data_IF_531039705342
#
_entry.id   IF_531039705342
#
_cell.length_a   1.000
_cell.length_b   1.000
_cell.length_c   1.000
_cell.angle_alpha   90.00
_cell.angle_beta   90.00
_cell.angle_gamma   90.00
#
_symmetry.space_group_name_H-M   'P 1'
#
loop_
_entity.id
_entity.type
_entity.pdbx_description
1 polymer ?
#
# COMPACT_ATOMS: atom_id res chain seq x y z
N UNK A 1 6.28 49.19 -27.80
CA UNK A 1 6.42 48.20 -28.20
C UNK A 1 6.63 46.66 -27.38
N UNK A 2 6.09 45.49 -27.76
CA UNK A 2 5.66 44.75 -26.76
C UNK A 2 6.50 43.86 -25.77
N UNK A 3 6.96 44.02 -24.62
CA UNK A 3 7.21 42.43 -24.01
C UNK A 3 6.19 41.68 -23.73
N UNK A 4 6.51 41.11 -24.72
CA UNK A 4 5.30 39.71 -24.09
C UNK A 4 6.23 38.25 -25.08
N UNK A 5 7.20 37.64 -24.30
CA UNK A 5 8.35 36.56 -24.04
C UNK A 5 8.57 35.79 -23.13
N UNK A 6 7.21 35.07 -22.47
CA UNK A 6 7.42 34.73 -21.12
C UNK A 6 6.57 33.67 -21.48
N UNK A 7 5.24 33.40 -21.59
CA UNK A 7 4.34 32.62 -21.61
C UNK A 7 4.70 31.60 -22.45
N UNK A 8 5.12 31.40 -23.39
CA UNK A 8 5.62 30.54 -24.39
C UNK A 8 6.27 29.29 -24.23
N UNK A 9 7.48 29.61 -23.25
CA UNK A 9 8.47 28.24 -23.16
C UNK A 9 7.39 27.28 -21.78
N UNK A 10 7.20 28.29 -21.11
CA UNK A 10 6.52 27.29 -19.96
C UNK A 10 5.17 26.26 -19.83
N UNK A 11 4.44 27.21 -21.07
CA UNK A 11 3.32 26.33 -21.55
C UNK A 11 3.45 24.84 -22.44
N UNK A 12 4.42 25.54 -23.25
CA UNK A 12 5.11 24.33 -24.20
C UNK A 12 5.77 22.88 -22.99
N UNK A 13 6.66 23.41 -22.26
CA UNK A 13 7.57 22.32 -21.27
C UNK A 13 6.05 21.85 -20.42
N UNK A 14 5.20 22.41 -20.61
CA UNK A 14 3.99 21.51 -19.65
C UNK A 14 2.93 20.76 -20.69
N UNK A 15 2.92 20.78 -21.87
CA UNK A 15 1.94 20.15 -22.37
C UNK A 15 2.76 19.23 -23.19
N UNK A 16 4.43 18.60 -23.16
CA UNK A 16 5.27 18.09 -23.33
C UNK A 16 5.28 16.68 -21.61
N UNK A 17 5.25 17.67 -20.41
CA UNK A 17 5.07 16.71 -19.46
C UNK A 17 3.68 15.82 -19.50
N UNK A 18 2.86 16.66 -19.87
CA UNK A 18 1.60 16.11 -19.90
C UNK A 18 1.03 14.69 -20.62
N UNK A 19 1.67 15.21 -21.81
CA UNK A 19 1.23 13.96 -22.87
C UNK A 19 2.51 12.95 -22.58
N UNK A 20 3.10 13.41 -21.72
CA UNK A 20 4.68 11.93 -21.66
C UNK A 20 4.07 11.17 -20.81
N UNK A 21 3.45 12.12 -19.42
CA UNK A 21 2.47 11.02 -18.62
C UNK A 21 1.51 9.86 -19.05
N UNK A 22 0.41 10.37 -19.80
CA UNK A 22 -0.40 9.68 -20.67
C UNK A 22 -0.06 8.54 -21.13
N UNK A 23 0.99 9.14 -22.10
CA UNK A 23 1.44 8.04 -22.92
C UNK A 23 2.67 6.96 -21.65
N UNK A 24 3.13 7.29 -21.12
CA UNK A 24 3.77 6.25 -20.41
C UNK A 24 3.28 5.55 -19.57
N UNK A 25 1.73 5.87 -19.01
CA UNK A 25 0.97 5.10 -18.11
C UNK A 25 0.19 3.93 -19.25
N UNK A 26 -0.24 4.41 -20.72
CA UNK A 26 -0.68 3.72 -21.40
C UNK A 26 -0.61 2.35 -22.61
N UNK A 27 1.01 1.82 -22.63
CA UNK A 27 1.38 1.30 -23.30
C UNK A 27 2.21 0.31 -22.55
N UNK A 28 2.16 -0.58 -21.45
CA UNK A 28 2.40 -1.79 -21.05
C UNK A 28 1.39 -2.51 -20.15
N UNK A 29 0.26 -3.40 -20.24
CA UNK A 29 -0.19 -3.98 -19.35
C UNK A 29 0.90 -4.53 -18.29
N UNK A 30 1.24 -4.54 -18.17
CA UNK A 30 1.82 -4.57 -16.73
C UNK A 30 2.38 -3.56 -15.83
N UNK A 31 2.18 -2.31 -16.28
CA UNK A 31 2.12 -1.20 -15.82
C UNK A 31 0.77 -1.16 -14.71
N UNK A 32 0.03 -1.92 -14.93
CA UNK A 32 -1.74 -1.45 -14.09
C UNK A 32 -1.21 -2.50 -12.74
N UNK A 33 0.16 -3.10 -12.61
CA UNK A 33 0.03 -4.21 -11.36
C UNK A 33 0.61 -2.95 -10.29
N UNK A 34 0.93 -1.64 -10.50
CA UNK A 34 1.25 -0.28 -9.64
C UNK A 34 0.34 0.08 -9.78
N UNK A 35 -0.39 0.41 -8.30
CA UNK A 35 -1.03 2.19 -7.58
C UNK A 35 0.09 2.73 -8.12
N UNK A 36 0.09 3.98 -8.92
CA UNK A 36 1.09 4.95 -8.60
C UNK A 36 0.32 5.71 -7.85
N UNK A 37 1.74 6.55 -6.70
CA UNK A 37 1.14 7.53 -5.52
C UNK A 37 1.52 8.54 -6.04
N UNK A 38 0.66 9.23 -7.03
CA UNK A 38 2.21 10.23 -7.81
C UNK A 38 2.15 11.70 -7.64
N UNK A 39 1.38 11.95 -6.36
CA UNK A 39 -0.17 13.21 -6.51
C UNK A 39 -0.09 14.01 -5.57
N UNK A 40 0.45 13.21 -3.86
CA UNK A 40 0.35 14.35 -2.60
C UNK A 40 -0.87 14.73 -2.46
N UNK A 41 -2.03 14.03 -3.04
CA UNK A 41 -3.28 14.20 -3.04
C UNK A 41 -4.22 14.72 -1.81
N UNK A 42 -5.25 15.00 -1.68
CA UNK A 42 -5.87 15.00 -0.73
C UNK A 42 -7.01 14.08 -0.98
N UNK A 43 -7.95 13.69 0.51
CA UNK A 43 -9.05 12.64 -0.03
C UNK A 43 -10.07 13.44 0.54
N UNK A 44 -11.18 13.15 -0.80
CA UNK A 44 -12.22 13.70 -0.47
C UNK A 44 -13.30 13.02 -0.44
N UNK A 45 -14.52 13.35 0.26
CA UNK A 45 -15.41 12.79 -0.02
C UNK A 45 -16.56 13.83 -0.08
N UNK A 46 -17.80 13.82 -1.10
CA UNK A 46 -18.91 14.41 -1.31
C UNK A 46 -19.97 13.38 -1.89
N UNK A 47 -21.08 13.52 -1.08
CA UNK A 47 -22.36 12.57 -1.24
C UNK A 47 -22.63 11.66 -1.07
N UNK A 48 -21.53 11.01 -0.34
CA UNK A 48 -21.28 9.02 -0.39
C UNK A 48 -20.30 8.61 -1.32
N UNK A 49 -19.93 9.47 -2.29
CA UNK A 49 -18.18 9.06 -3.10
C UNK A 49 -17.04 9.46 -2.33
N UNK A 50 -16.36 8.24 -2.38
CA UNK A 50 -14.60 8.70 -2.11
C UNK A 50 -14.14 9.15 -3.01
N UNK A 51 -13.19 10.04 -3.24
CA UNK A 51 -12.67 10.45 -4.09
C UNK A 51 -11.36 10.92 -3.70
N UNK A 52 -10.53 11.56 -4.87
CA UNK A 52 -9.39 12.31 -4.45
C UNK A 52 -9.50 13.65 -4.72
N UNK A 53 -8.33 14.91 -4.67
CA UNK A 53 -7.99 16.34 -4.94
C UNK A 53 -6.47 16.57 -4.72
N UNK A 54 -6.42 17.67 -5.77
CA UNK A 54 -5.40 17.81 -5.65
C UNK A 54 -4.47 19.02 -4.77
N UNK A 55 -3.59 18.75 -3.94
CA UNK A 55 -3.42 19.39 -2.96
C UNK A 55 -3.04 20.81 -3.45
N UNK A 56 -2.21 21.00 -4.32
CA UNK A 56 -1.96 22.53 -5.28
C UNK A 56 -2.81 22.80 -6.80
N UNK A 57 -3.21 23.93 -6.67
CA UNK A 57 -3.62 24.06 -8.25
C UNK A 57 -3.28 23.95 -9.76
N UNK A 58 -1.77 23.24 -9.09
CA UNK A 58 -1.04 22.82 -10.69
C UNK A 58 -0.49 21.54 -10.23
N UNK A 59 -1.23 20.51 -9.64
CA UNK A 59 -0.94 18.83 -10.33
C UNK A 59 -1.05 18.28 -11.33
N UNK A 60 -0.36 17.68 -12.04
CA UNK A 60 -0.09 16.95 -13.46
C UNK A 60 -1.58 15.62 -13.13
N UNK A 61 -1.62 15.23 -12.02
CA UNK A 61 -2.34 14.23 -11.46
C UNK A 61 -3.74 14.39 -11.75
N UNK A 62 -4.56 15.54 -12.21
CA UNK A 62 -5.66 15.34 -12.89
C UNK A 62 -5.66 14.80 -14.43
N UNK A 63 -4.42 14.55 -14.89
CA UNK A 63 -4.60 13.88 -16.31
C UNK A 63 -4.19 12.35 -16.24
N UNK A 64 -3.75 11.59 -15.05
CA UNK A 64 -3.49 10.52 -14.41
C UNK A 64 -4.67 9.67 -15.20
N UNK A 65 -4.36 8.56 -15.88
CA UNK A 65 -5.74 7.49 -15.84
C UNK A 65 -6.19 7.25 -14.46
N UNK A 66 -7.40 7.28 -14.63
CA UNK A 66 -8.67 7.11 -13.30
C UNK A 66 -7.87 6.06 -12.33
N UNK A 67 -7.53 4.31 -12.91
CA UNK A 67 -7.00 3.47 -12.37
C UNK A 67 -5.84 3.96 -11.97
N UNK A 68 -5.38 4.56 -11.96
CA UNK A 68 -3.76 5.35 -11.09
C UNK A 68 -4.17 6.40 -9.88
N UNK A 69 -5.42 6.66 -9.92
CA UNK A 69 -6.08 8.03 -9.32
C UNK A 69 -6.58 7.36 -8.19
N UNK A 70 -7.45 6.11 -8.08
CA UNK A 70 -7.81 5.65 -6.71
C UNK A 70 -6.84 5.46 -5.14
N UNK A 71 -7.74 6.36 -4.41
CA UNK A 71 -6.80 6.64 -3.19
C UNK A 71 -7.55 5.60 -1.75
N UNK A 72 -7.83 4.16 -2.51
CA UNK A 72 -8.28 3.55 -2.17
C UNK A 72 -7.50 3.13 -0.46
N UNK A 73 -6.42 2.77 -0.32
CA UNK A 73 -5.22 2.51 0.76
C UNK A 73 -5.47 3.55 1.16
N UNK A 74 -5.12 4.55 0.93
CA UNK A 74 -4.95 5.96 1.89
C UNK A 74 -6.34 6.29 2.58
N UNK A 75 -7.56 5.96 2.19
CA UNK A 75 -9.08 6.35 2.51
C UNK A 75 -8.93 5.08 3.45
N UNK A 76 -8.29 3.85 3.37
CA UNK A 76 -9.00 2.92 4.40
C UNK A 76 -7.93 3.60 5.67
N UNK A 77 -6.65 3.09 4.94
CA UNK A 77 -5.73 4.17 6.07
C UNK A 77 -6.37 5.28 7.44
N UNK A 78 -6.88 6.34 6.58
CA UNK A 78 -7.40 7.08 7.15
C UNK A 78 -8.35 7.05 7.69
N UNK A 79 -9.79 5.97 7.58
CA UNK A 79 -10.96 5.34 8.24
C UNK A 79 -10.58 4.55 9.48
N UNK A 80 -9.21 3.88 9.34
CA UNK A 80 -8.26 2.84 10.18
C UNK A 80 -8.26 4.22 11.61
N UNK A 81 -7.38 5.21 11.32
CA UNK A 81 -7.01 6.22 12.34
C UNK A 81 -8.37 7.13 12.53
N UNK A 82 -9.17 7.29 12.10
CA UNK A 82 -10.52 7.92 12.64
C UNK A 82 -11.63 6.85 13.44
N UNK A 83 -11.44 5.38 13.73
CA UNK A 83 -11.87 4.36 14.30
C UNK A 83 -11.12 4.67 15.16
N UNK A 84 -9.57 4.04 15.35
CA UNK A 84 -8.88 4.75 16.54
C UNK A 84 -8.62 5.92 17.36
N UNK A 85 -9.40 6.97 16.76
CA UNK A 85 -9.19 8.23 17.51
C UNK A 85 -10.67 8.30 18.12
N UNK A 86 -11.75 7.08 17.40
CA UNK A 86 -13.01 7.74 17.98
C UNK A 86 -13.66 8.76 17.19
N UNK A 87 -12.97 9.73 16.26
CA UNK A 87 -13.07 10.98 15.51
C UNK A 87 -14.29 10.45 14.33
N UNK A 88 -15.14 11.51 14.10
CA UNK A 88 -15.97 11.28 13.16
C UNK A 88 -15.79 12.53 12.09
N UNK A 89 -14.66 12.35 11.56
CA UNK A 89 -13.84 13.53 10.73
C UNK A 89 -14.91 13.99 9.16
N UNK A 90 -15.48 12.62 9.28
CA UNK A 90 -16.15 12.59 7.50
C UNK A 90 -17.67 12.19 7.50
N UNK A 91 -18.10 12.92 8.86
CA UNK A 91 -19.98 12.74 9.25
C UNK A 91 -20.48 14.05 8.24
N UNK A 92 -21.76 13.81 7.79
CA UNK A 92 -22.70 14.77 8.20
C UNK A 92 -22.54 16.05 7.47
N UNK A 93 -21.53 16.17 6.58
CA UNK A 93 -21.88 17.36 5.61
C UNK A 93 -21.95 17.04 4.30
N UNK A 94 -23.47 17.89 3.80
CA UNK A 94 -24.10 18.25 2.57
C UNK A 94 -23.04 18.56 1.73
N UNK A 95 -21.69 18.66 2.11
CA UNK A 95 -20.54 19.75 1.82
C UNK A 95 -19.25 18.85 1.37
N UNK A 96 -18.55 19.04 -0.14
CA UNK A 96 -17.32 18.43 -0.59
C UNK A 96 -16.55 18.62 1.07
N UNK A 97 -16.20 17.10 2.07
CA UNK A 97 -15.04 17.01 2.33
C UNK A 97 -13.82 17.07 1.90
N UNK A 98 -12.59 17.55 2.65
CA UNK A 98 -11.30 17.46 1.84
C UNK A 98 -10.21 17.45 3.01
N UNK A 99 -9.60 16.22 2.76
CA UNK A 99 -8.48 15.79 3.78
C UNK A 99 -7.26 15.74 3.39
N UNK A 100 -6.56 16.82 3.85
CA UNK A 100 -5.10 16.80 3.56
C UNK A 100 -4.06 16.30 4.56
N UNK A 101 -3.90 15.12 4.09
CA UNK A 101 -3.25 14.04 5.38
C UNK A 101 -1.52 14.68 5.22
N UNK A 102 -1.06 15.15 3.88
CA UNK A 102 0.55 15.58 4.00
C UNK A 102 0.65 17.10 4.82
N UNK A 103 -0.30 17.46 5.59
CA UNK A 103 -0.19 18.43 5.94
C UNK A 103 -1.41 18.58 7.82
N UNK A 104 -1.58 17.45 8.03
CA UNK A 104 -2.17 16.84 9.26
C UNK A 104 -1.00 16.90 10.44
N UNK A 105 -1.47 17.62 11.54
CA UNK A 105 -0.70 17.55 12.50
C UNK A 105 -0.38 16.05 13.09
N UNK A 106 0.65 15.72 13.77
CA UNK A 106 0.91 15.12 14.60
C UNK A 106 -0.11 14.51 15.31
N UNK A 107 -0.96 13.05 16.14
CA UNK A 107 -1.67 12.76 17.10
C UNK A 107 -0.81 11.41 17.60
N UNK A 108 -1.97 11.84 19.03
CA UNK A 108 -1.73 10.42 19.63
C UNK A 108 -3.33 10.18 20.37
N UNK A 109 -3.60 8.92 20.63
CA UNK A 109 -5.06 8.88 21.48
C UNK A 109 -4.72 9.02 22.89
N UNK A 110 -3.72 9.31 23.86
CA UNK A 110 -3.72 10.22 25.14
C UNK A 110 -2.32 10.82 24.75
N UNK A 111 -1.77 11.40 26.19
CA UNK A 111 -0.55 11.83 26.23
C UNK A 111 0.04 11.06 26.55
N UNK A 112 0.17 9.93 26.91
CA UNK A 112 1.51 8.44 26.81
C UNK A 112 1.54 7.96 25.70
N UNK A 113 0.48 8.26 24.97
CA UNK A 113 0.45 7.28 23.74
C UNK A 113 1.61 7.86 22.85
N UNK A 114 2.33 6.88 21.53
CA UNK A 114 3.27 7.04 20.84
C UNK A 114 2.52 8.43 19.68
N UNK A 115 3.52 9.45 19.28
CA UNK A 115 2.72 10.69 18.46
C UNK A 115 3.14 9.93 17.28
N UNK A 116 2.24 9.86 16.30
CA UNK A 116 1.82 9.30 14.67
C UNK A 116 1.77 10.15 13.88
N UNK A 117 1.70 10.28 12.75
CA UNK A 117 1.69 10.89 11.20
C UNK A 117 0.84 10.41 10.60
N UNK A 118 -0.56 10.73 10.22
CA UNK A 118 -0.95 10.43 8.90
C UNK A 118 -0.51 9.84 7.96
N UNK A 119 0.29 10.81 7.56
CA UNK A 119 1.05 10.80 6.53
C UNK A 119 2.28 10.35 6.01
N UNK A 120 3.28 9.23 7.35
CA UNK A 120 4.03 8.26 7.51
C UNK A 120 2.77 7.01 7.25
N UNK A 121 1.85 6.75 8.01
CA UNK A 121 1.14 5.39 7.61
C UNK A 121 0.90 5.60 6.54
N UNK A 122 0.26 5.99 5.44
CA UNK A 122 0.60 6.31 4.21
C UNK A 122 1.41 6.13 3.32
N UNK A 123 2.76 6.71 3.43
CA UNK A 123 3.61 7.02 2.90
C UNK A 123 3.94 4.69 3.39
N UNK A 124 3.57 4.45 4.30
CA UNK A 124 3.70 3.08 4.54
C UNK A 124 2.61 1.87 3.80
N UNK A 125 1.75 2.69 3.42
CA UNK A 125 0.75 1.51 2.32
C UNK A 125 1.42 1.99 1.01
N UNK A 126 2.03 2.78 0.84
CA UNK A 126 2.37 3.34 -0.90
C UNK A 126 3.62 2.41 -0.64
N UNK A 127 4.19 1.87 0.21
CA UNK A 127 5.79 1.16 0.10
C UNK A 127 5.82 -0.43 -0.62
N UNK A 128 4.38 -1.10 -0.33
CA UNK A 128 4.35 -2.19 -0.90
C UNK A 128 4.42 -1.84 -1.94
N UNK A 129 3.68 -1.10 -2.80
CA UNK A 129 3.19 -1.42 -4.12
C UNK A 129 4.87 -0.43 -4.80
N UNK A 130 4.90 0.03 -4.32
CA UNK A 130 6.60 1.44 -4.61
C UNK A 130 7.58 1.51 -3.86
N UNK A 131 8.77 -0.19 -3.35
CA UNK A 131 9.33 -0.08 -2.37
C UNK A 131 10.78 0.46 -2.54
N UNK A 132 11.15 1.03 -3.94
CA UNK A 132 12.11 2.30 -4.06
C UNK A 132 11.80 3.64 -4.19
N UNK A 133 10.50 3.60 -3.80
CA UNK A 133 9.73 5.26 -3.90
C UNK A 133 10.32 6.24 -5.30
N UNK A 134 9.77 5.48 -6.01
CA UNK A 134 10.17 6.16 -7.47
C UNK A 134 9.04 7.17 -7.19
N UNK A 135 7.72 7.03 -7.27
CA UNK A 135 6.55 7.92 -7.23
C UNK A 135 5.92 8.64 -6.00
N UNK A 136 6.90 8.75 -5.12
CA UNK A 136 6.51 9.82 -3.60
C UNK A 136 7.42 11.02 -4.06
N UNK A 137 7.74 11.75 -5.42
CA UNK A 137 8.10 12.82 -5.58
C UNK A 137 6.78 13.71 -5.98
N UNK A 138 7.53 14.65 -6.56
CA UNK A 138 7.06 15.76 -7.26
C UNK A 138 7.46 16.27 -8.82
N UNK A 139 6.96 16.62 -9.75
CA UNK A 139 7.68 17.44 -10.68
C UNK A 139 8.31 16.17 -12.19
N UNK A 140 9.26 16.64 -11.62
CA UNK A 140 10.38 16.30 -12.13
C UNK A 140 10.81 14.78 -12.00
N UNK A 141 11.17 14.85 -10.47
CA UNK A 141 11.22 13.37 -9.91
C UNK A 141 10.18 12.28 -10.11
N UNK A 142 9.13 12.95 -9.76
CA UNK A 142 7.98 12.32 -10.48
C UNK A 142 7.84 11.40 -11.99
N UNK A 143 8.41 12.54 -12.91
CA UNK A 143 8.27 12.09 -14.36
C UNK A 143 9.32 10.93 -14.33
N UNK A 144 10.49 11.12 -13.62
CA UNK A 144 12.08 10.17 -13.56
C UNK A 144 11.48 9.15 -13.08
N UNK A 145 10.61 8.74 -11.76
CA UNK A 145 10.14 7.92 -11.04
C UNK A 145 9.14 6.68 -11.80
N UNK A 146 8.41 7.82 -13.05
CA UNK A 146 7.36 6.96 -13.72
C UNK A 146 7.94 6.27 -14.47
N UNK A 147 9.03 6.77 -15.12
CA UNK A 147 9.47 6.37 -16.43
C UNK A 147 10.36 5.12 -15.76
N UNK A 148 11.55 5.05 -14.24
CA UNK A 148 11.56 4.26 -13.47
C UNK A 148 10.71 2.91 -13.59
N UNK A 149 9.81 3.07 -13.07
CA UNK A 149 8.51 2.43 -12.85
C UNK A 149 8.10 1.53 -14.44
N UNK A 150 8.04 2.30 -15.29
CA UNK A 150 7.65 1.72 -16.38
C UNK A 150 8.50 0.83 -16.88
N UNK A 151 10.00 0.69 -16.51
CA UNK A 151 11.22 0.21 -17.16
C UNK A 151 11.12 -1.22 -16.11
N UNK A 152 10.79 -1.06 -15.45
CA UNK A 152 10.40 -2.09 -14.50
C UNK A 152 10.05 -3.22 -14.07
N UNK A 153 8.62 -2.50 -14.93
CA UNK A 153 7.59 -3.72 -15.56
C UNK A 153 7.77 -4.26 -17.06
N UNK A 154 9.05 -3.99 -17.77
CA UNK A 154 9.75 -4.97 -18.73
C UNK A 154 10.39 -6.15 -18.41
N UNK A 155 9.36 -6.97 -18.91
CA UNK A 155 10.09 -8.39 -18.31
C UNK A 155 11.12 -9.10 -19.11
N UNK A 156 11.88 -8.04 -20.18
CA UNK A 156 12.51 -8.80 -21.12
C UNK A 156 14.46 -7.79 -20.85
N UNK A 157 14.78 -7.07 -19.24
CA UNK A 157 15.88 -6.85 -18.90
C UNK A 157 16.71 -7.67 -18.08
N UNK A 158 17.60 -7.78 -18.10
CA UNK A 158 18.38 -8.12 -17.15
C UNK A 158 18.31 -7.48 -16.02
N UNK A 159 18.82 -6.17 -15.74
CA UNK A 159 19.03 -5.24 -14.90
C UNK A 159 18.20 -3.71 -15.14
N UNK A 160 18.00 -3.38 -14.04
CA UNK A 160 16.74 -2.36 -13.78
C UNK A 160 17.41 -1.17 -13.21
N UNK A 161 17.13 0.21 -12.83
CA UNK A 161 17.47 1.18 -12.09
C UNK A 161 17.28 0.90 -10.37
N UNK A 162 18.37 1.23 -9.59
CA UNK A 162 17.64 0.64 -8.28
C UNK A 162 17.15 2.33 -7.68
N UNK A 163 17.09 2.24 -6.03
CA UNK A 163 16.70 3.26 -5.48
C UNK A 163 17.71 4.36 -5.10
N UNK A 164 18.70 4.45 -6.22
CA UNK A 164 19.91 5.86 -5.98
C UNK A 164 20.33 5.71 -7.73
N UNK A 165 20.53 6.98 -8.04
CA UNK A 165 21.01 7.30 -9.37
C UNK A 165 22.33 6.95 -9.65
N UNK A 166 22.20 5.94 -11.00
CA UNK A 166 23.12 5.44 -11.59
C UNK A 166 23.54 3.63 -10.80
N UNK A 167 22.48 3.04 -9.87
CA UNK A 167 22.29 2.03 -9.46
C UNK A 167 21.59 1.71 -10.26
N UNK A 168 22.26 0.15 -10.66
CA UNK A 168 21.93 -1.35 -11.65
C UNK A 168 21.93 -2.16 -10.62
N UNK A 169 20.58 -2.83 -11.03
CA UNK A 169 20.01 -3.85 -9.89
C UNK A 169 19.53 -4.91 -11.20
N UNK A 170 20.58 -6.34 -10.74
CA UNK A 170 20.07 -7.37 -11.53
C UNK A 170 18.60 -8.00 -11.30
N UNK A 171 17.99 -7.94 -12.03
CA UNK A 171 16.47 -8.12 -12.22
C UNK A 171 15.85 -9.09 -11.22
N UNK A 172 16.32 -10.47 -10.83
CA UNK A 172 16.56 -11.68 -9.72
C UNK A 172 16.40 -10.68 -8.39
N UNK A 173 17.24 -9.55 -8.68
CA UNK A 173 17.17 -8.76 -6.83
C UNK A 173 16.38 -7.35 -6.96
N UNK A 174 15.65 -7.00 -8.29
CA UNK A 174 14.78 -5.70 -7.80
C UNK A 174 14.03 -5.37 -7.48
N UNK A 175 13.56 -5.20 -6.48
CA UNK A 175 13.08 -5.20 -5.49
C UNK A 175 11.16 -4.54 -5.81
N UNK A 176 11.12 -4.00 -6.70
CA UNK A 176 9.79 -3.46 -7.21
C UNK A 176 8.99 -4.65 -7.91
N UNK A 177 10.04 -5.39 -8.93
CA UNK A 177 9.73 -6.55 -9.32
C UNK A 177 9.49 -7.69 -8.28
N UNK A 178 10.23 -7.89 -7.34
CA UNK A 178 10.17 -8.93 -6.75
C UNK A 178 9.01 -9.02 -5.93
N UNK A 179 8.23 -7.53 -5.37
CA UNK A 179 6.98 -7.31 -4.96
C UNK A 179 5.86 -7.64 -5.52
N UNK A 180 5.98 -7.23 -6.91
CA UNK A 180 5.01 -7.52 -8.02
C UNK A 180 4.89 -9.07 -8.69
N UNK A 181 6.11 -9.45 -8.92
CA UNK A 181 6.10 -10.34 -9.49
C UNK A 181 6.41 -11.18 -9.30
N UNK A 182 7.22 -11.92 -8.09
CA UNK A 182 8.09 -12.67 -7.83
C UNK A 182 7.71 -13.14 -6.25
N UNK A 183 8.89 -13.34 -5.39
CA UNK A 183 8.53 -14.16 -4.23
C UNK A 183 8.12 -13.47 -2.95
N UNK A 184 7.95 -11.94 -3.41
CA UNK A 184 7.32 -11.21 -2.56
C UNK A 184 5.55 -10.93 -2.87
N UNK A 185 5.18 -11.20 -3.67
CA UNK A 185 3.40 -11.17 -3.84
C UNK A 185 2.66 -11.00 -2.77
N UNK A 186 3.78 -11.72 -1.50
CA UNK A 186 2.37 -11.73 -0.32
C UNK A 186 2.58 -10.58 0.21
N UNK A 187 3.35 -9.50 0.06
CA UNK A 187 3.19 -8.19 0.22
C UNK A 187 1.78 -7.25 0.03
N UNK A 188 0.90 -8.19 -0.92
CA UNK A 188 -0.46 -7.63 -1.65
C UNK A 188 -1.05 -8.59 -1.33
N UNK A 189 -0.47 -9.71 0.02
CA UNK A 189 -1.34 -11.14 0.12
C UNK A 189 -1.81 -11.91 -1.39
N UNK A 190 -1.26 -12.00 -2.25
CA UNK A 190 -0.88 -12.61 -3.39
C UNK A 190 -0.17 -13.83 -3.29
N UNK A 191 -0.69 -15.07 -3.75
CA UNK A 191 0.20 -16.36 -3.80
C UNK A 191 1.99 -16.18 -4.89
N UNK A 192 2.86 -16.01 -4.55
CA UNK A 192 3.92 -16.05 -5.59
C UNK A 192 4.31 -17.60 -6.17
N UNK A 193 3.29 -18.98 -5.56
CA UNK A 193 2.92 -19.95 -5.93
C UNK A 193 2.17 -20.19 -7.81
N UNK A 194 3.10 -20.93 -8.62
CA UNK A 194 2.84 -20.89 -10.29
C UNK A 194 1.64 -22.51 -10.27
N UNK A 195 1.00 -22.10 -11.20
CA UNK A 195 0.22 -23.51 -11.94
C UNK A 195 -0.27 -24.42 -10.93
N UNK A 196 -1.11 -25.22 -11.62
CA UNK A 196 -2.34 -25.96 -11.37
C UNK A 196 -1.83 -27.05 -10.08
N UNK A 197 -0.46 -27.22 -10.00
CA UNK A 197 -0.09 -28.26 -8.57
C UNK A 197 0.10 -27.60 -7.35
N UNK A 198 -0.15 -25.82 -7.19
CA UNK A 198 -0.62 -26.08 -6.04
C UNK A 198 -2.13 -25.77 -5.59
N UNK A 199 -2.45 -25.97 -4.70
CA UNK A 199 -4.21 -26.19 -4.34
C UNK A 199 -4.55 -25.02 -3.41
N UNK A 200 -5.54 -24.40 -3.35
CA UNK A 200 -6.14 -23.17 -3.35
C UNK A 200 -5.43 -23.86 -1.60
N UNK A 201 -5.53 -24.46 -0.93
CA UNK A 201 -5.06 -24.22 0.77
C UNK A 201 -3.65 -24.51 0.69
N UNK A 202 -2.92 -25.09 -0.12
CA UNK A 202 -1.27 -24.60 -0.35
C UNK A 202 -1.22 -23.02 -0.71
N UNK A 203 -1.77 -22.72 -1.48
CA UNK A 203 -1.14 -21.27 -1.33
C UNK A 203 -1.65 -20.50 -0.65
N UNK A 204 -3.13 -20.58 0.10
CA UNK A 204 -3.51 -19.81 1.21
C UNK A 204 -2.68 -19.89 2.06
N UNK A 205 -1.96 -21.08 2.61
CA UNK A 205 -1.01 -21.50 4.02
C UNK A 205 -0.04 -20.83 3.40
N UNK A 206 0.74 -20.69 2.42
CA UNK A 206 2.10 -20.02 2.03
C UNK A 206 2.00 -18.70 2.18
N UNK A 207 1.04 -18.41 1.30
CA UNK A 207 0.49 -16.49 1.48
C UNK A 207 0.32 -16.34 3.43
N UNK A 208 -0.32 -16.88 3.53
CA UNK A 208 -0.30 -16.61 5.38
C UNK A 208 0.87 -16.52 6.22
N UNK A 209 1.81 -18.09 5.50
CA UNK A 209 2.81 -17.71 6.34
C UNK A 209 4.01 -16.69 6.26
N UNK A 210 4.26 -16.26 4.30
CA UNK A 210 4.64 -14.99 4.34
C UNK A 210 4.43 -14.09 4.80
N UNK A 211 3.22 -13.73 4.45
CA UNK A 211 2.61 -12.22 5.20
C UNK A 211 2.94 -11.98 6.51
N UNK A 212 2.82 -13.17 7.34
CA UNK A 212 2.71 -13.62 9.16
C UNK A 212 4.47 -12.99 9.42
N UNK A 213 5.22 -13.32 8.33
CA UNK A 213 6.69 -13.05 8.46
C UNK A 213 7.24 -11.72 8.45
N UNK A 214 6.48 -11.02 7.46
CA UNK A 214 6.36 -9.81 7.05
C UNK A 214 6.11 -8.59 8.22
N UNK A 215 4.47 -8.97 8.75
CA UNK A 215 3.87 -8.12 9.49
C UNK A 215 4.36 -8.36 10.89
N UNK A 216 5.07 -9.27 11.29
CA UNK A 216 5.98 -9.84 12.45
C UNK A 216 6.72 -8.55 12.59
N UNK A 217 7.58 -8.60 11.27
CA UNK A 217 9.17 -7.72 11.34
C UNK A 217 8.50 -6.38 11.46
N UNK A 218 7.57 -5.87 10.49
CA UNK A 218 6.96 -4.67 10.42
C UNK A 218 6.70 -4.10 11.55
N UNK A 219 5.72 -4.63 12.55
CA UNK A 219 5.51 -4.52 14.03
C UNK A 219 6.29 -4.35 15.03
N UNK A 220 7.30 -5.25 14.92
CA UNK A 220 8.54 -5.01 15.89
C UNK A 220 9.25 -3.73 15.49
N UNK A 221 9.12 -3.16 14.24
CA UNK A 221 9.93 -1.73 13.61
C UNK A 221 8.57 -1.00 14.28
N UNK A 222 7.74 -1.06 14.17
CA UNK A 222 6.80 -0.08 14.51
C UNK A 222 6.62 0.00 16.51
N UNK A 223 6.60 -0.97 16.71
CA UNK A 223 6.70 -1.07 18.13
C UNK A 223 8.21 -0.65 18.64
N UNK A 224 9.15 -1.13 18.06
CA UNK A 224 10.15 0.19 18.27
C UNK A 224 11.27 -0.74 19.15
N UNK A 225 11.03 -2.56 19.05
CA UNK A 225 11.77 -3.36 19.36
C UNK A 225 12.95 -3.64 18.77
N UNK A 226 12.50 -3.25 16.95
CA UNK A 226 13.71 -3.34 15.80
C UNK A 226 13.74 -1.66 16.11
N UNK A 227 15.01 -1.17 16.32
CA UNK A 227 14.92 0.88 16.13
C UNK A 227 15.25 0.32 14.84
N UNK A 228 14.64 1.72 14.23
CA UNK A 228 15.08 2.98 12.93
C UNK A 228 16.57 2.24 12.15
N UNK A 229 17.35 2.78 13.11
CA UNK A 229 19.05 3.11 12.82
C UNK A 229 19.84 1.51 12.98
N UNK A 230 18.54 0.31 13.67
CA UNK A 230 19.45 -1.28 13.33
C UNK A 230 19.89 -1.18 12.26
N UNK A 231 21.19 -2.15 12.30
CA UNK A 231 21.67 -2.75 11.15
C UNK A 231 20.07 -3.46 10.56
N UNK A 232 20.25 -3.37 8.79
CA UNK A 232 19.45 -4.36 8.24
C UNK A 232 20.28 -5.69 8.08
N UNK A 233 20.13 -6.35 8.43
CA UNK A 233 21.45 -7.65 8.07
C UNK A 233 21.09 -8.75 7.02
N UNK A 234 21.81 -9.35 6.35
CA UNK A 234 21.37 -10.28 5.32
C UNK A 234 20.74 -11.27 6.16
N UNK A 235 20.76 -11.62 7.30
CA UNK A 235 19.69 -12.41 7.99
C UNK A 235 18.52 -12.62 7.80
N UNK A 236 18.09 -11.14 8.44
CA UNK A 236 16.83 -10.36 8.20
C UNK A 236 16.10 -10.48 7.19
N UNK A 237 17.13 -10.30 6.25
CA UNK A 237 16.91 -9.81 4.49
C UNK A 237 16.14 -11.38 4.50
N UNK A 238 16.91 -12.47 4.36
CA UNK A 238 16.25 -13.72 4.09
C UNK A 238 15.41 -14.52 5.17
N UNK A 239 14.88 -13.95 6.38
CA UNK A 239 14.22 -14.26 7.26
C UNK A 239 12.66 -13.94 6.79
N UNK A 240 12.83 -12.57 6.53
CA UNK A 240 11.45 -11.84 5.78
C UNK A 240 11.30 -12.04 4.60
N UNK A 241 12.27 -12.68 2.98
CA UNK A 241 12.17 -12.87 2.10
C UNK A 241 12.48 -12.00 1.40
N UNK A 242 13.28 -11.22 1.63
CA UNK A 242 14.11 -9.27 0.80
C UNK A 242 14.67 -9.99 0.16
N UNK A 243 14.83 -9.69 -1.25
CA UNK A 243 15.91 -9.18 -2.05
C UNK A 243 16.85 -8.80 -1.16
N UNK A 244 18.34 -8.23 -1.37
CA UNK A 244 19.46 -7.99 -0.71
C UNK A 244 19.53 -6.52 -0.90
N UNK A 245 18.90 -5.19 -0.08
CA UNK A 245 18.47 -4.21 -0.03
C UNK A 245 20.21 -3.18 -0.47
N UNK A 246 20.74 -4.15 0.21
CA UNK A 246 22.37 -3.41 -0.20
C UNK A 246 22.30 -2.84 -1.68
N UNK A 247 21.83 -4.25 -2.13
CA UNK A 247 22.36 -4.14 -3.87
C UNK A 247 20.99 -3.38 -4.58
N UNK A 248 19.91 -2.78 -4.33
CA UNK A 248 19.36 -2.23 -4.93
C UNK A 248 19.33 -0.75 -4.62
N UNK A 249 20.55 -0.50 -3.70
CA UNK A 249 20.38 1.15 -3.62
C UNK A 249 22.64 1.45 -3.99
N UNK A 250 22.92 0.16 -4.11
CA UNK A 250 24.12 0.02 -4.34
C UNK A 250 25.15 0.69 -3.76
N UNK A 251 24.96 0.77 -2.33
CA UNK A 251 25.46 1.24 -1.02
C UNK A 251 25.72 -0.15 0.14
N UNK A 252 27.01 0.10 0.96
CA UNK A 252 26.98 -1.05 2.37
C UNK A 252 26.26 0.17 3.66
N UNK A 253 26.53 -0.67 4.33
CA UNK A 253 25.95 -0.40 5.80
C UNK A 253 23.83 -0.05 5.47
N UNK A 254 23.26 -0.68 5.45
CA UNK A 254 21.88 -0.55 5.76
C UNK A 254 21.30 -0.96 6.52
N UNK A 255 20.42 0.08 6.81
CA UNK A 255 19.68 0.36 8.50
C UNK A 255 18.56 -0.30 7.68
N UNK A 256 17.57 -0.20 8.73
CA UNK A 256 15.97 -0.67 9.18
C UNK A 256 14.95 0.53 8.42
N UNK A 257 15.37 1.56 8.54
CA UNK A 257 15.05 3.02 7.77
C UNK A 257 15.53 3.02 6.11
N UNK A 258 16.59 2.23 5.77
CA UNK A 258 16.62 1.64 4.44
C UNK A 258 15.87 1.49 3.58
N UNK A 259 14.92 0.32 4.36
CA UNK A 259 13.89 0.07 4.01
C UNK A 259 12.78 0.18 3.79
N UNK A 260 12.06 1.12 5.02
CA UNK A 260 10.99 2.03 4.77
C UNK A 260 11.17 3.38 4.67
N UNK A 261 11.95 4.14 4.41
CA UNK A 261 12.41 5.59 4.24
C UNK A 261 12.94 5.85 2.82
N UNK A 262 12.84 7.14 2.18
CA UNK A 262 13.33 7.49 1.31
C UNK A 262 15.26 7.85 1.17
N UNK A 263 15.67 7.25 0.47
CA UNK A 263 17.34 7.70 0.26
C UNK A 263 17.62 9.33 0.62
N UNK A 264 18.28 10.04 0.74
CA UNK A 264 18.23 11.36 0.68
C UNK A 264 17.61 12.58 1.70
N UNK A 265 16.85 11.79 2.72
CA UNK A 265 15.80 12.65 3.62
C UNK A 265 16.76 12.41 5.01
N UNK A 266 16.92 13.71 5.48
CA UNK A 266 17.91 13.36 7.11
C UNK A 266 17.25 12.35 7.76
N UNK A 267 18.37 11.60 8.27
CA UNK A 267 18.28 10.79 9.22
C UNK A 267 17.47 10.70 10.55
N UNK A 268 17.43 11.89 11.28
CA UNK A 268 16.47 12.48 12.37
C UNK A 268 15.16 12.12 11.62
N UNK A 269 14.75 12.70 10.53
CA UNK A 269 13.52 12.55 10.29
C UNK A 269 13.15 10.92 9.76
N UNK A 270 13.87 10.70 8.94
CA UNK A 270 13.44 9.05 8.88
C UNK A 270 13.38 7.90 10.34
N UNK A 271 14.16 8.40 11.20
CA UNK A 271 14.15 7.54 12.48
C UNK A 271 12.75 7.80 12.98
N UNK A 272 12.24 9.09 12.95
CA UNK A 272 11.13 9.32 13.43
C UNK A 272 10.05 9.02 12.95
N UNK A 273 10.19 8.62 11.65
CA UNK A 273 8.48 8.39 10.88
C UNK A 273 8.77 6.69 10.42
N UNK A 274 9.66 6.36 10.42
CA UNK A 274 9.89 4.76 10.40
C UNK A 274 8.90 3.50 10.78
N UNK A 275 9.00 3.80 12.54
CA UNK A 275 7.61 3.44 13.44
C UNK A 275 6.35 3.67 12.04
N UNK A 276 6.20 5.03 12.10
CA UNK A 276 4.86 4.76 11.32
C UNK A 276 4.62 4.18 9.84
N UNK A 277 6.00 4.41 9.25
CA UNK A 277 5.94 3.50 8.26
C UNK A 277 6.03 2.29 7.82
N UNK A 278 6.30 1.56 8.69
CA UNK A 278 6.52 0.13 9.27
C UNK A 278 4.96 -0.83 9.16
N UNK A 279 4.17 0.48 10.48
CA UNK A 279 2.78 0.58 10.77
C UNK A 279 1.72 0.37 9.09
N UNK A 280 2.43 1.32 8.53
CA UNK A 280 1.68 1.45 7.47
C UNK A 280 1.67 0.45 6.21
N UNK A 281 2.61 -0.08 6.65
CA UNK A 281 2.82 -0.98 5.51
C UNK A 281 2.17 -2.41 5.82
N UNK A 282 2.10 -3.18 6.92
CA UNK A 282 1.63 -3.64 8.00
C UNK A 282 -0.55 -3.49 7.25
N UNK A 283 -0.70 -2.24 7.32
CA UNK A 283 -1.82 -1.65 7.19
C UNK A 283 -2.20 -2.26 5.52
N UNK A 284 -1.65 -1.85 4.58
CA UNK A 284 -1.46 -2.43 3.20
C UNK A 284 -1.59 -3.84 2.89
N UNK A 285 -0.39 -4.73 3.78
CA UNK A 285 -1.32 -6.20 3.22
C UNK A 285 -2.78 -6.48 4.05
N UNK A 286 -2.88 -5.95 4.85
CA UNK A 286 -4.60 -6.09 5.71
C UNK A 286 -5.62 -5.88 4.56
N UNK A 287 -5.29 -4.40 4.29
CA UNK A 287 -6.24 -4.00 3.02
C UNK A 287 -6.41 -4.86 1.39
N UNK A 288 -5.18 -5.61 1.12
CA UNK A 288 -5.15 -6.07 0.22
C UNK A 288 -5.57 -7.52 0.29
N UNK A 289 -5.88 -7.87 1.37
CA UNK A 289 -6.29 -8.91 1.77
C UNK A 289 -7.85 -9.44 1.50
N UNK A 290 -8.43 -8.17 1.13
CA UNK A 290 -9.65 -7.94 0.85
C UNK A 290 -10.04 -7.25 -0.36
N UNK A 291 -8.99 -7.28 -0.98
CA UNK A 291 -8.83 -6.69 -2.58
C UNK A 291 -9.94 -7.71 -3.45
N UNK A 292 -11.11 -7.89 -3.76
CA UNK A 292 -11.46 -8.39 -4.26
C UNK A 292 -10.50 -8.74 -5.78
N UNK A 293 -9.27 -8.38 -6.63
CA UNK A 293 -8.21 -8.43 -6.98
C UNK A 293 -7.25 -9.34 -6.88
N UNK A 294 -7.11 -9.54 -5.48
CA UNK A 294 -6.14 -10.45 -4.94
C UNK A 294 -6.44 -11.51 -4.28
N UNK A 295 -7.77 -11.54 -3.52
CA UNK A 295 -8.17 -12.83 -2.92
C UNK A 295 -9.57 -13.42 -3.30
N UNK A 296 -9.69 -14.38 -2.79
CA UNK A 296 -11.64 -14.65 -3.07
C UNK A 296 -11.73 -14.79 -0.96
N UNK A 297 -12.12 -13.82 -1.00
CA UNK A 297 -13.11 -13.70 0.82
C UNK A 297 -14.85 -14.54 0.42
N UNK A 298 -15.12 -15.26 1.23
CA UNK A 298 -16.93 -15.86 1.39
C UNK A 298 -17.22 -15.02 2.74
N UNK A 299 -18.71 -14.68 2.42
CA UNK A 299 -19.34 -14.72 3.45
C UNK A 299 -19.62 -15.59 4.67
N UNK A 300 -19.18 -15.38 6.08
CA UNK A 300 -19.81 -16.89 7.36
C UNK A 300 -19.93 -15.81 8.47
N UNK A 301 -21.49 -16.37 8.32
CA UNK A 301 -22.18 -15.79 9.39
C UNK A 301 -21.90 -16.15 10.92
N UNK A 302 -21.86 -15.48 12.08
CA UNK A 302 -21.11 -15.70 13.41
C UNK A 302 -22.01 -15.60 14.35
N UNK A 303 -22.12 -15.63 15.80
CA UNK A 303 -23.03 -15.35 16.64
C UNK A 303 -22.99 -13.61 16.86
N UNK A 304 -21.40 -12.80 15.99
CA UNK A 304 -20.92 -11.54 16.19
C UNK A 304 -21.48 -10.91 15.28
N UNK A 305 -22.30 -11.51 14.06
CA UNK A 305 -22.21 -10.84 13.14
C UNK A 305 -21.47 -11.78 11.72
N UNK A 306 -21.28 -11.00 10.58
CA UNK A 306 -21.05 -11.40 9.41
C UNK A 306 -19.28 -11.53 9.49
N UNK A 307 -18.63 -12.29 9.37
CA UNK A 307 -16.96 -12.31 8.78
C UNK A 307 -17.04 -12.65 7.31
N UNK A 308 -15.78 -11.79 7.05
CA UNK A 308 -15.54 -12.14 5.58
C UNK A 308 -14.24 -13.20 5.85
N UNK A 309 -14.75 -14.46 5.03
CA UNK A 309 -13.64 -15.28 5.79
C UNK A 309 -12.63 -15.74 4.20
N UNK A 310 -11.32 -15.78 4.35
CA UNK A 310 -10.58 -16.35 3.46
C UNK A 310 -10.71 -17.54 2.86
N UNK A 311 -10.86 -17.60 1.18
CA UNK A 311 -10.97 -18.95 0.91
C UNK A 311 -9.68 -18.90 0.00
N UNK A 312 -9.31 -18.19 -0.75
CA UNK A 312 -8.14 -18.36 -1.83
C UNK A 312 -7.72 -17.33 -2.08
N UNK A 313 -6.10 -17.12 -2.14
CA UNK A 313 -5.26 -15.68 -2.96
C UNK A 313 -4.75 -15.98 -4.60
N UNK A 314 -5.09 -15.38 -5.28
CA UNK A 314 -4.36 -14.91 -6.47
C UNK A 314 -3.03 -14.94 -6.84
N UNK A 315 -2.43 -14.91 -7.84
CA UNK A 315 -1.06 -15.06 -8.50
C UNK A 315 -1.35 -13.94 -9.26
N UNK A 316 -0.78 -12.71 -9.02
CA UNK A 316 -0.64 -11.87 -10.41
C UNK A 316 -0.35 -12.03 -11.67
N UNK A 317 0.85 -13.00 -12.09
CA UNK A 317 1.33 -13.86 -13.20
C UNK A 317 0.31 -14.22 -13.81
N UNK A 318 -0.57 -15.16 -13.29
CA UNK A 318 -2.31 -15.95 -13.77
C UNK A 318 -3.17 -15.01 -14.31
N UNK A 319 -2.77 -13.42 -13.72
CA UNK A 319 -4.45 -12.85 -14.01
C UNK A 319 -3.99 -11.72 -15.42
N UNK A 320 -5.66 -11.35 -15.60
CA UNK A 320 -5.54 -10.33 -16.71
C UNK A 320 -5.12 -8.92 -16.00
N UNK A 321 -3.89 -8.30 -16.25
CA UNK A 321 -3.59 -7.19 -15.37
C UNK A 321 -4.71 -6.12 -15.43
N UNK A 322 -5.79 -5.91 -16.55
CA UNK A 322 -6.92 -5.44 -16.87
C UNK A 322 -7.96 -5.37 -15.90
N UNK A 323 -8.08 -6.23 -15.87
CA UNK A 323 -9.66 -7.09 -14.92
C UNK A 323 -9.02 -7.07 -13.57
N UNK A 324 -7.83 -7.74 -13.26
CA UNK A 324 -6.56 -7.27 -12.07
C UNK A 324 -7.14 -5.99 -11.33
N UNK A 325 -6.74 -4.55 -12.17
CA UNK A 325 -7.09 -3.28 -11.82
C UNK A 325 -8.40 -3.02 -11.48
N UNK A 326 -9.10 -3.48 -12.69
CA UNK A 326 -10.82 -3.41 -12.09
C UNK A 326 -11.55 -3.14 -11.15
N UNK A 327 -10.64 -4.81 -10.19
CA UNK A 327 -11.25 -5.50 -8.85
C UNK A 327 -10.05 -4.46 -7.82
N UNK A 328 -9.13 -3.92 -8.17
CA UNK A 328 -8.60 -3.43 -7.36
C UNK A 328 -9.20 -1.61 -6.88
N UNK A 329 -9.85 -1.21 -6.87
CA UNK A 329 -11.25 -0.76 -6.68
C UNK A 329 -11.55 -0.15 -5.36
N UNK A 330 -12.25 0.79 -4.80
CA UNK A 330 -13.20 0.77 -3.57
C UNK A 330 -14.35 -0.22 -3.30
N UNK A 331 -14.23 -1.01 -2.88
CA UNK A 331 -15.50 -2.00 -2.62
C UNK A 331 -16.15 -1.61 -2.18
N UNK A 332 -17.42 -2.26 -2.54
CA UNK A 332 -18.70 -1.85 -1.97
C UNK A 332 -18.74 -1.72 0.17
N UNK A 333 -18.54 -2.65 0.31
CA UNK A 333 -18.03 -2.33 1.77
C UNK A 333 -17.53 -1.26 2.45
N UNK A 334 -16.19 -0.93 1.91
CA UNK A 334 -15.71 0.27 1.97
C UNK A 334 -16.79 2.00 1.59
N UNK A 335 -16.88 1.68 0.56
CA UNK A 335 -18.43 2.54 0.21
C UNK A 335 -19.55 2.47 0.94
N UNK A 336 -19.89 1.68 1.73
CA UNK A 336 -21.34 1.22 2.54
C UNK A 336 -20.63 2.13 3.50
N UNK A 337 -19.41 1.56 4.51
CA UNK A 337 -18.60 2.40 5.35
C UNK A 337 -18.62 4.06 5.53
N UNK A 338 -18.00 4.82 4.35
CA UNK A 338 -18.07 5.99 3.66
C UNK A 338 -19.39 6.64 4.52
N UNK A 339 -20.37 5.91 3.63
CA UNK A 339 -21.92 6.68 3.78
C UNK A 339 -22.18 6.53 5.26
N UNK A 340 -22.10 5.16 5.33
CA UNK A 340 -23.08 5.04 6.85
C UNK A 340 -22.59 5.23 7.87
N UNK A 341 -20.85 4.57 8.04
CA UNK A 341 -20.36 4.48 8.82
C UNK A 341 -20.38 2.94 9.68
N UNK A 342 -21.38 1.87 8.99
CA UNK A 342 -22.02 1.15 9.40
C UNK A 342 -20.47 0.00 8.64
N UNK A 343 -20.29 -1.05 9.07
CA UNK A 343 -19.36 -2.19 8.75
C UNK A 343 -20.21 -3.34 8.62
N UNK A 344 -19.82 -3.30 7.13
CA UNK A 344 -20.58 -4.65 6.62
C UNK A 344 -19.83 -5.87 7.09
N UNK A 345 -18.77 -6.36 7.41
CA UNK A 345 -17.93 -7.08 8.02
C UNK A 345 -17.31 -6.93 9.76
N UNK A 346 -17.53 -8.21 10.33
CA UNK A 346 -16.41 -7.72 11.67
C UNK A 346 -15.22 -7.90 11.69
N UNK A 347 -14.76 -8.21 10.69
CA UNK A 347 -13.30 -8.26 10.66
C UNK A 347 -12.62 -7.22 9.08
N UNK A 348 -13.33 -5.74 8.76
CA UNK A 348 -13.46 -5.33 7.69
C UNK A 348 -11.94 -4.90 7.76
N UNK A 349 -11.24 -4.24 6.75
CA UNK A 349 -9.70 -3.86 7.13
C UNK A 349 -9.47 -2.29 7.90
N UNK A 350 -10.96 -1.56 7.86
CA UNK A 350 -10.89 -0.39 8.83
C UNK A 350 -10.86 -0.97 10.28
N UNK A 351 -11.27 -2.14 11.06
CA UNK A 351 -11.79 -2.36 11.76
C UNK A 351 -9.95 -2.95 12.85
N UNK A 352 -9.90 -4.05 11.75
CA UNK A 352 -8.28 -4.72 12.02
C UNK A 352 -7.21 -3.65 11.75
N UNK A 353 -6.88 -2.71 11.13
CA UNK A 353 -5.91 -1.34 10.91
C UNK A 353 -6.24 -1.06 12.27
N UNK A 354 -7.19 -0.40 12.94
CA UNK A 354 -7.96 0.40 14.43
C UNK A 354 -7.00 -0.30 15.32
N UNK A 355 -7.14 -1.64 15.13
CA UNK A 355 -6.97 -2.49 16.05
C UNK A 355 -5.59 -2.58 16.52
N UNK A 356 -5.21 -2.48 14.91
CA UNK A 356 -3.10 -2.97 15.03
C UNK A 356 -2.94 -1.21 15.56
N UNK A 357 -3.53 -0.07 15.06
CA UNK A 357 -3.13 0.87 15.19
C UNK A 357 -2.97 0.94 16.95
N UNK A 358 -4.13 0.40 17.36
CA UNK A 358 -4.16 0.22 19.19
C UNK A 358 -2.90 -1.09 19.76
N UNK A 359 -2.60 -1.47 18.75
CA UNK A 359 -2.07 -2.97 19.09
C UNK A 359 -0.38 -2.22 19.23
N UNK A 360 0.57 -1.32 18.71
CA UNK A 360 1.50 -0.47 18.24
C UNK A 360 1.68 0.00 19.25
N UNK A 361 0.57 0.92 19.80
CA UNK A 361 0.20 2.14 20.92
C UNK A 361 0.76 1.17 22.59
N UNK A 362 -0.11 0.47 22.57
CA UNK A 362 0.15 -0.14 23.69
C UNK A 362 1.13 -1.38 23.42
N UNK A 363 1.99 -1.79 22.51
CA UNK A 363 3.09 -2.83 23.09
C UNK A 363 2.56 -4.39 22.64
N UNK A 364 1.84 -4.23 22.58
CA UNK A 364 1.17 -6.03 22.52
C UNK A 364 2.19 -6.82 21.94
N UNK A 365 2.54 -7.95 23.30
CA UNK A 365 3.17 -9.46 22.58
C UNK A 365 3.01 -9.18 21.64
N UNK A 366 3.42 -9.92 20.74
CA UNK A 366 3.57 -10.58 18.90
C UNK A 366 2.41 -11.37 18.92
N UNK A 367 2.43 -12.55 19.96
CA UNK A 367 1.66 -13.65 20.26
C UNK A 367 0.36 -13.33 20.32
N UNK A 368 -0.10 -12.41 20.84
CA UNK A 368 -1.39 -11.67 21.39
C UNK A 368 -1.73 -11.33 19.73
N UNK A 369 -1.35 -10.36 19.10
CA UNK A 369 -1.23 -9.53 17.52
C UNK A 369 -1.24 -10.88 16.66
N UNK A 370 -0.83 -11.68 17.02
CA UNK A 370 -1.03 -13.27 15.72
C UNK A 370 -1.97 -14.12 15.87
N UNK A 371 -2.17 -13.88 17.37
CA UNK A 371 -3.61 -15.00 17.65
C UNK A 371 -4.64 -13.90 17.27
N UNK A 372 -4.63 -12.20 17.51
CA UNK A 372 -6.21 -11.80 16.78
C UNK A 372 -5.88 -12.11 15.10
N UNK A 373 -4.95 -12.04 14.47
CA UNK A 373 -4.63 -11.93 12.91
C UNK A 373 -5.41 -13.01 12.70
N UNK A 374 -5.07 -14.15 12.99
CA UNK A 374 -5.60 -15.59 13.28
C UNK A 374 -7.02 -15.65 12.88
N UNK A 375 -7.83 -14.76 14.21
CA UNK A 375 -8.84 -15.22 14.21
C UNK A 375 -9.64 -14.10 13.36
N UNK A 376 -8.74 -13.24 12.40
CA UNK A 376 -9.40 -11.87 11.74
C UNK A 376 -9.14 -12.24 10.54
N UNK A 377 -7.88 -11.90 10.21
CA UNK A 377 -7.36 -11.51 9.11
C UNK A 377 -7.37 -12.68 8.24
N UNK A 378 -6.87 -13.74 9.16
CA UNK A 378 -6.68 -15.14 8.57
C UNK A 378 -7.46 -16.10 8.35
N UNK A 379 -8.81 -15.59 9.03
CA UNK A 379 -9.90 -16.97 9.73
C UNK A 379 -10.24 -17.27 8.06
N UNK A 380 -10.25 -18.43 8.13
CA UNK A 380 -10.44 -19.40 7.16
C UNK A 380 -11.76 -19.88 7.35
N UNK A 381 -12.68 -19.67 6.02
CA UNK A 381 -14.33 -20.48 6.19
C UNK A 381 -13.98 -21.80 5.99
N UNK A 382 -14.56 -23.03 6.66
CA UNK A 382 -14.84 -24.11 6.46
C UNK A 382 -16.41 -24.40 5.43
N UNK A 383 -16.05 -23.99 4.28
CA UNK A 383 -17.27 -23.93 3.43
C UNK A 383 -17.93 -25.40 3.80
N UNK A 384 -18.89 -25.39 4.36
CA UNK A 384 -19.48 -26.88 4.58
C UNK A 384 -20.13 -26.88 2.93
N UNK A 385 -20.14 -27.88 2.79
CA UNK A 385 -20.06 -28.73 1.22
C UNK A 385 -21.14 -28.79 0.73
N UNK A 386 -22.21 -28.35 1.47
CA UNK A 386 -23.32 -28.05 0.19
C UNK A 386 -23.97 -26.67 -0.16
N UNK A 387 -23.46 -25.22 -0.44
CA UNK A 387 -23.46 -24.61 -0.75
C UNK A 387 -23.00 -24.29 -2.51
N UNK A 388 -23.78 -24.97 -3.53
CA UNK A 388 -23.21 -24.23 -4.72
C UNK A 388 -23.03 -22.62 -4.91
N UNK A 389 -22.13 -21.96 -5.46
CA UNK A 389 -22.12 -20.70 -4.99
C UNK A 389 -21.95 -19.57 -4.62
N UNK A 390 -21.16 -19.60 -3.11
CA UNK A 390 -20.35 -18.78 -2.77
C UNK A 390 -19.81 -17.75 -3.30
N UNK A 391 -20.46 -16.01 -3.99
CA UNK A 391 -19.38 -15.59 -5.40
C UNK A 391 -18.76 -15.20 -4.26
N UNK A 392 -17.18 -14.59 -4.65
CA UNK A 392 -16.33 -14.14 -3.83
C UNK A 392 -16.89 -12.68 -3.99
N UNK A 393 -16.64 -12.10 -2.44
CA UNK A 393 -16.97 -10.45 -1.90
C UNK A 393 -15.98 -9.82 -2.02
#
# INVERSE_FOLDING_TARGET
MKFSIGLGRMVLTFRVSVLLLVTLSMTAPSSYAFKLNPCLRALTYTDGQLGEAGMRTRTLCRFAPEQYRLAVHEQMTSFAVDEYLEKQRWQNSQHTQRFEYMRAKPWSKDLNSPQHRTSALIFGTWWNDDPLMYTWGQGTDLINGLIHLKQAVKESRERYEGGTAGCRVPAKYHLTRWSHFGEMQHLHFMTSLEGKSSTPEVRVADTIMKAKKWIMFAYQVATQEITADAPLTAEMEKEIGLPPISKNHCFTNVKVWTLFTRIGLDYQYRAKITPDVALGSILHVVQDSFSPGHTCRVEVSTDGGVLAALKDVRNYNEQNAKEHAALDTHPEWLTTFAKSRKHSYINNPILIGAWLIKAVDQKLPWTEVETYLDSQLFATGKVATTSHGSKCI
#
